data_IF_581757274578
#
_entry.id   IF_581757274578
#
_cell.length_a   1.000
_cell.length_b   1.000
_cell.length_c   1.000
_cell.angle_alpha   90.00
_cell.angle_beta   90.00
_cell.angle_gamma   90.00
#
_symmetry.space_group_name_H-M   'P 1'
#
loop_
_entity.id
_entity.type
_entity.pdbx_description
1 polymer ?
#
# COMPACT_ATOMS: atom_id res chain seq x y z
N UNK A 1 16.52 -14.70 -2.71
CA UNK A 1 16.15 -14.57 -3.79
C UNK A 1 14.54 -14.49 -4.27
N UNK A 2 14.29 -15.90 -4.08
CA UNK A 2 12.87 -15.95 -4.33
C UNK A 2 12.00 -15.33 -4.10
N UNK A 3 11.98 -14.91 -2.51
CA UNK A 3 11.29 -13.87 -1.69
C UNK A 3 11.33 -12.68 -2.37
N UNK A 4 12.22 -11.74 -2.72
CA UNK A 4 12.38 -11.05 -3.33
C UNK A 4 11.92 -10.41 -4.47
N UNK A 5 11.62 -11.62 -5.44
CA UNK A 5 11.46 -11.39 -6.57
C UNK A 5 9.50 -11.67 -6.75
N UNK A 6 9.13 -11.79 -5.06
CA UNK A 6 7.50 -12.27 -5.28
C UNK A 6 6.87 -11.13 -4.37
N UNK A 7 7.72 -10.80 -3.42
CA UNK A 7 7.72 -9.24 -2.94
C UNK A 7 8.65 -8.43 -1.87
N UNK A 8 9.14 -7.80 -2.71
CA UNK A 8 10.43 -6.46 -2.36
C UNK A 8 10.28 -5.87 -1.13
N UNK A 9 9.00 -5.61 -0.60
CA UNK A 9 8.96 -5.02 0.91
C UNK A 9 8.84 -5.81 2.07
N UNK A 10 9.06 -7.72 1.93
CA UNK A 10 9.21 -8.45 3.49
C UNK A 10 10.49 -8.14 4.16
N UNK A 11 10.05 -8.17 5.30
CA UNK A 11 11.19 -8.29 6.18
C UNK A 11 11.92 -9.27 5.89
N UNK A 12 13.08 -9.50 5.98
CA UNK A 12 13.45 -10.89 5.83
C UNK A 12 14.60 -10.65 7.10
N UNK A 13 14.77 -11.43 8.10
CA UNK A 13 15.28 -11.69 9.09
C UNK A 13 16.48 -12.71 9.35
N UNK A 14 17.69 -12.81 8.83
CA UNK A 14 18.83 -13.91 9.36
C UNK A 14 18.65 -14.47 10.48
N UNK A 15 18.48 -15.81 10.71
CA UNK A 15 18.96 -16.23 12.50
C UNK A 15 19.70 -17.13 12.24
N UNK A 16 20.98 -17.23 12.41
CA UNK A 16 22.21 -17.98 11.89
C UNK A 16 23.31 -18.02 13.62
N UNK A 17 23.93 -19.21 13.53
CA UNK A 17 25.06 -19.38 14.61
C UNK A 17 26.60 -19.07 14.11
N UNK A 18 26.27 -19.23 12.61
CA UNK A 18 27.42 -18.92 11.42
C UNK A 18 27.81 -17.38 11.15
N UNK A 19 28.91 -16.85 11.50
CA UNK A 19 28.95 -15.32 10.75
C UNK A 19 29.45 -15.17 9.77
N UNK A 20 29.83 -16.02 9.10
CA UNK A 20 31.02 -16.07 7.56
C UNK A 20 29.77 -15.68 6.43
N UNK A 21 28.35 -15.97 6.64
CA UNK A 21 27.17 -15.75 5.54
C UNK A 21 26.90 -14.47 5.44
N UNK A 22 27.26 -12.90 6.24
CA UNK A 22 26.87 -11.97 6.23
C UNK A 22 27.02 -11.10 4.83
N UNK A 23 28.43 -11.34 4.49
CA UNK A 23 29.13 -10.80 3.34
C UNK A 23 28.41 -11.29 1.79
N UNK A 24 28.05 -12.83 1.79
CA UNK A 24 27.40 -13.69 0.57
C UNK A 24 26.10 -12.99 0.96
N UNK A 25 25.30 -12.66 2.13
CA UNK A 25 24.12 -12.43 1.86
C UNK A 25 24.12 -11.01 1.17
N UNK A 26 25.08 -10.04 1.92
CA UNK A 26 25.07 -8.45 0.83
C UNK A 26 25.28 -8.85 -0.21
N UNK A 27 26.39 -9.32 -0.88
CA UNK A 27 26.83 -10.16 -2.50
C UNK A 27 25.22 -9.99 -3.16
N UNK A 28 24.66 -11.14 -2.52
CA UNK A 28 23.47 -11.47 -3.44
C UNK A 28 22.27 -10.29 -3.03
N UNK A 29 22.71 -9.32 -2.81
CA UNK A 29 21.68 -8.17 -2.88
C UNK A 29 20.40 -8.59 -2.49
N UNK A 30 19.89 -9.42 -1.25
CA UNK A 30 18.67 -9.49 -0.56
C UNK A 30 18.12 -8.68 0.23
N UNK A 31 19.44 -7.45 0.84
CA UNK A 31 18.83 -6.73 1.71
C UNK A 31 18.20 -6.98 2.76
N UNK A 32 18.59 -8.12 3.77
CA UNK A 32 17.89 -8.50 4.65
C UNK A 32 17.90 -7.13 5.91
N UNK A 33 16.60 -6.94 6.67
CA UNK A 33 16.46 -6.27 7.64
C UNK A 33 16.81 -6.53 9.09
N UNK A 34 17.22 -7.41 9.08
CA UNK A 34 17.95 -7.96 10.42
C UNK A 34 18.73 -9.01 10.35
N UNK A 35 19.76 -9.04 10.94
CA UNK A 35 20.68 -10.11 10.88
C UNK A 35 20.75 -10.53 12.73
N UNK A 36 20.65 -11.97 13.09
CA UNK A 36 20.58 -11.91 14.27
C UNK A 36 21.52 -13.50 15.05
N UNK A 37 22.03 -12.88 15.50
CA UNK A 37 22.97 -14.66 15.55
C UNK A 37 22.70 -15.57 16.93
N UNK A 38 22.77 -16.52 16.79
CA UNK A 38 22.32 -17.55 17.69
C UNK A 38 23.47 -17.53 19.35
N UNK A 39 23.48 -16.63 19.73
CA UNK A 39 24.35 -16.54 20.83
C UNK A 39 23.64 -15.83 22.09
N UNK A 40 24.48 -15.69 23.74
CA UNK A 40 24.06 -15.31 24.67
C UNK A 40 22.90 -14.40 24.70
N UNK A 41 22.96 -13.59 23.91
CA UNK A 41 22.15 -12.08 24.02
C UNK A 41 20.97 -11.90 22.77
N UNK A 42 20.35 -13.07 22.13
CA UNK A 42 19.19 -13.66 21.73
C UNK A 42 18.16 -12.80 21.62
N UNK A 43 18.01 -12.66 22.94
CA UNK A 43 16.46 -12.31 23.03
C UNK A 43 16.40 -10.63 22.62
N UNK A 44 17.63 -9.96 23.18
CA UNK A 44 18.17 -8.63 23.22
C UNK A 44 18.15 -7.78 21.67
N UNK A 45 18.69 -8.83 20.33
CA UNK A 45 18.83 -8.73 19.39
C UNK A 45 17.57 -9.10 18.39
N UNK A 46 16.80 -9.91 18.99
CA UNK A 46 15.57 -10.19 18.43
C UNK A 46 14.75 -8.78 18.77
N UNK A 47 14.58 -8.32 19.88
CA UNK A 47 13.88 -7.33 20.50
C UNK A 47 14.58 -5.87 19.64
N UNK A 48 15.37 -5.26 19.67
CA UNK A 48 16.04 -4.55 18.57
C UNK A 48 15.56 -4.12 17.50
N UNK A 49 15.83 -5.54 16.76
CA UNK A 49 15.01 -5.78 15.12
C UNK A 49 13.72 -5.60 14.87
N UNK A 50 12.79 -6.17 16.04
CA UNK A 50 12.16 -5.65 15.78
C UNK A 50 11.37 -4.75 16.15
N UNK A 51 12.15 -3.64 17.06
CA UNK A 51 11.91 -2.20 17.39
C UNK A 51 12.12 -1.11 16.00
N UNK A 52 13.11 -1.96 15.54
CA UNK A 52 13.98 -1.17 14.28
C UNK A 52 12.96 -1.74 12.99
N UNK A 53 11.82 -2.76 13.04
CA UNK A 53 11.16 -2.97 12.02
C UNK A 53 9.64 -1.73 12.49
N UNK A 54 9.32 -1.95 14.02
CA UNK A 54 8.27 -0.85 14.00
C UNK A 54 8.60 0.42 13.72
N UNK A 55 9.80 0.82 14.05
CA UNK A 55 10.18 2.42 14.01
C UNK A 55 9.83 2.76 12.63
N UNK A 56 10.46 1.89 11.53
CA UNK A 56 10.37 1.60 10.61
C UNK A 56 8.92 2.11 9.87
N UNK A 57 8.37 1.12 10.45
CA UNK A 57 6.46 1.15 10.03
C UNK A 57 6.01 2.50 10.46
N UNK A 58 6.42 2.71 11.92
CA UNK A 58 5.85 4.35 11.96
C UNK A 58 6.08 5.15 11.41
N UNK A 59 7.19 5.85 11.08
CA UNK A 59 8.03 6.50 10.06
C UNK A 59 7.34 6.45 8.73
N UNK A 60 6.75 5.41 8.50
CA UNK A 60 6.12 5.23 6.96
C UNK A 60 4.32 5.74 7.11
N UNK A 61 4.21 4.74 8.39
CA UNK A 61 2.58 5.71 8.61
C UNK A 61 2.38 6.77 9.09
N UNK A 62 3.75 7.64 9.65
CA UNK A 62 3.63 9.00 10.18
C UNK A 62 3.50 9.74 8.79
N UNK A 63 4.28 9.75 8.02
CA UNK A 63 4.36 10.45 6.82
C UNK A 63 3.40 10.39 5.61
N UNK A 64 2.55 9.55 5.84
CA UNK A 64 1.19 9.29 4.96
C UNK A 64 -0.08 9.38 5.87
N UNK A 65 -0.62 10.81 6.06
CA UNK A 65 -1.38 10.45 6.54
C UNK A 65 -2.73 11.66 5.96
N UNK A 66 -3.91 11.38 5.67
CA UNK A 66 -4.56 12.83 5.19
C UNK A 66 -5.75 12.56 6.81
N UNK A 67 -5.63 14.30 6.84
CA UNK A 67 -6.89 14.41 7.32
C UNK A 67 -7.72 15.22 7.18
N UNK A 68 -9.58 14.71 7.36
CA UNK A 68 -10.45 15.15 7.20
C UNK A 68 -11.30 15.70 8.11
N UNK A 69 -11.33 17.56 8.03
CA UNK A 69 -12.39 17.41 9.51
C UNK A 69 -13.71 17.50 9.04
N UNK A 70 -14.68 16.86 9.41
CA UNK A 70 -16.03 16.64 9.70
C UNK A 70 -16.49 17.36 10.41
N UNK A 71 -17.84 17.48 10.79
CA UNK A 71 -19.16 17.51 11.62
C UNK A 71 -18.78 16.86 12.82
N UNK A 72 -18.19 17.12 14.28
CA UNK A 72 -18.03 16.01 14.94
C UNK A 72 -16.30 15.22 15.13
N UNK A 73 -15.77 15.91 14.86
CA UNK A 73 -14.63 15.48 14.90
C UNK A 73 -13.56 15.49 13.63
N UNK A 74 -12.01 15.21 13.71
CA UNK A 74 -11.11 14.96 12.57
C UNK A 74 -11.03 13.33 11.75
N UNK A 75 -11.33 12.83 10.84
CA UNK A 75 -11.26 11.73 10.54
C UNK A 75 -9.47 11.08 9.77
N UNK A 76 -8.89 10.65 10.53
CA UNK A 76 -7.90 10.04 9.50
C UNK A 76 -7.76 9.24 8.42
N UNK A 77 -7.53 9.30 7.69
CA UNK A 77 -6.96 8.08 6.50
C UNK A 77 -5.74 7.77 6.43
N UNK A 78 -5.30 6.77 5.68
CA UNK A 78 -3.84 6.14 5.61
C UNK A 78 -4.03 5.76 3.76
N UNK A 79 -3.57 6.74 3.25
CA UNK A 79 -3.23 6.18 1.85
C UNK A 79 -3.46 5.24 0.99
N UNK A 80 -2.18 4.39 2.16
CA UNK A 80 -2.05 2.60 1.79
C UNK A 80 -2.93 1.91 1.86
N UNK A 81 -3.63 2.39 2.62
CA UNK A 81 -4.79 1.38 3.06
C UNK A 81 -5.82 1.39 1.92
N UNK A 82 -6.11 2.21 1.31
CA UNK A 82 -7.48 3.00 0.79
C UNK A 82 -6.95 1.60 -0.28
N UNK A 83 -8.02 1.42 -0.67
CA UNK A 83 -8.28 0.69 -2.05
C UNK A 83 -8.48 1.13 -3.14
N UNK A 84 -9.98 2.27 -3.24
CA UNK A 84 -10.21 3.24 -3.83
C UNK A 84 -11.85 4.24 -2.97
N UNK A 85 -11.70 5.11 -3.19
CA UNK A 85 -12.66 5.86 -3.34
C UNK A 85 -13.84 6.27 -3.92
N UNK A 86 -15.10 6.36 -4.17
CA UNK A 86 -15.66 6.35 -5.18
C UNK A 86 -16.71 7.59 -4.80
N UNK A 87 -17.48 8.11 -5.69
CA UNK A 87 -18.73 9.77 -5.40
C UNK A 87 -19.84 8.68 -5.47
N UNK A 88 -20.33 9.33 -4.05
CA UNK A 88 -21.62 8.79 -4.41
C UNK A 88 -22.82 9.03 -5.14
N UNK A 89 -23.63 8.49 -5.99
CA UNK A 89 -24.84 9.56 -6.74
C UNK A 89 -25.72 10.23 -5.53
N UNK A 90 -25.95 11.36 -6.04
CA UNK A 90 -26.84 12.29 -5.25
C UNK A 90 -26.51 12.54 -4.28
N UNK A 91 -25.00 12.47 -4.16
CA UNK A 91 -24.54 13.23 -2.84
C UNK A 91 -23.15 13.86 -2.89
N UNK A 92 -23.42 15.19 -2.91
CA UNK A 92 -22.50 16.39 -3.69
C UNK A 92 -21.31 16.11 -2.73
N UNK A 93 -20.86 16.28 -1.40
CA UNK A 93 -20.57 16.51 -0.36
C UNK A 93 -19.90 15.17 0.37
N UNK A 94 -20.04 13.73 -0.47
CA UNK A 94 -19.89 12.82 -0.04
C UNK A 94 -19.53 11.28 -0.10
N UNK A 95 -18.62 10.84 -0.01
CA UNK A 95 -17.60 9.63 -1.07
C UNK A 95 -17.70 8.54 0.01
N UNK A 96 -17.61 7.22 -0.70
CA UNK A 96 -17.15 6.22 0.04
C UNK A 96 -15.72 5.55 -0.12
N UNK A 97 -15.38 5.59 1.29
CA UNK A 97 -13.81 5.08 1.09
C UNK A 97 -13.91 3.49 1.45
N UNK A 98 -13.03 2.66 0.22
CA UNK A 98 -12.95 1.54 0.43
C UNK A 98 -11.34 1.46 0.80
N UNK A 99 -11.39 0.73 2.27
CA UNK A 99 -9.96 0.26 2.90
C UNK A 99 -9.76 -0.92 2.94
N UNK A 100 -8.51 -1.54 3.74
CA UNK A 100 -7.98 -3.09 3.51
C UNK A 100 -8.95 -3.36 4.70
N UNK A 101 -9.53 -2.51 5.54
CA UNK A 101 -10.22 -3.63 6.60
C UNK A 101 -11.58 -2.98 6.96
N UNK A 102 -11.70 -1.64 6.35
CA UNK A 102 -13.46 -1.38 6.28
C UNK A 102 -13.74 0.12 5.41
N UNK A 103 -14.90 0.56 5.66
CA UNK A 103 -15.65 0.95 4.41
C UNK A 103 -16.11 2.31 5.35
N UNK A 104 -15.91 3.05 4.50
CA UNK A 104 -15.75 4.57 5.48
C UNK A 104 -16.53 5.81 4.76
N UNK A 105 -18.11 6.32 4.91
CA UNK A 105 -18.62 7.23 4.62
C UNK A 105 -17.76 8.31 4.87
N UNK A 106 -17.45 9.33 4.35
CA UNK A 106 -16.56 10.90 4.43
C UNK A 106 -17.10 11.81 3.81
N UNK A 107 -17.52 12.41 5.16
CA UNK A 107 -18.22 13.88 4.93
C UNK A 107 -17.18 14.76 3.85
N UNK A 108 -16.74 14.73 2.49
CA UNK A 108 -15.68 15.44 2.02
C UNK A 108 -16.14 15.44 -0.02
N UNK A 109 -15.41 16.30 -0.52
CA UNK A 109 -16.11 16.16 -1.57
C UNK A 109 -14.92 15.43 -2.20
N UNK A 110 -14.90 14.34 -3.57
CA UNK A 110 -14.06 13.73 -4.39
C UNK A 110 -12.94 14.94 -4.97
N UNK A 111 -13.43 15.82 -5.39
CA UNK A 111 -12.33 16.63 -5.71
C UNK A 111 -11.04 17.39 -4.34
N UNK A 112 -11.46 17.32 -3.00
CA UNK A 112 -10.78 17.83 -2.09
C UNK A 112 -9.73 16.81 -1.99
N UNK A 113 -10.18 15.23 -2.08
CA UNK A 113 -9.42 14.06 -1.78
C UNK A 113 -8.25 14.06 -2.71
N UNK A 114 -8.92 14.51 -4.29
CA UNK A 114 -7.82 14.09 -5.39
C UNK A 114 -6.60 15.50 -5.13
N UNK A 115 -7.32 16.30 -4.31
CA UNK A 115 -5.78 17.25 -3.99
C UNK A 115 -4.72 16.78 -3.02
N UNK A 116 -5.57 16.03 -2.23
CA UNK A 116 -4.34 15.11 -1.50
C UNK A 116 -3.68 14.19 -1.73
N UNK A 117 -4.58 13.40 -2.68
CA UNK A 117 -3.54 12.50 -3.01
C UNK A 117 -3.20 12.32 -4.20
N UNK A 118 -3.06 13.49 -4.98
CA UNK A 118 -2.29 13.76 -6.34
C UNK A 118 -0.69 13.79 -6.14
N UNK A 119 -0.22 14.14 -4.63
CA UNK A 119 1.23 13.82 -4.23
C UNK A 119 1.43 11.65 -4.28
N UNK A 120 0.77 11.64 -4.42
CA UNK A 120 0.71 9.75 -4.57
C UNK A 120 0.76 9.25 -5.84
N UNK A 121 1.75 8.87 -6.14
CA UNK A 121 2.24 8.41 -7.87
C UNK A 121 1.39 7.60 -8.05
N UNK A 122 1.27 6.33 -7.03
CA UNK A 122 0.09 5.22 -7.04
C UNK A 122 -1.62 4.80 -7.03
N UNK A 123 -1.90 6.64 -7.23
CA UNK A 123 -3.33 6.78 -7.47
C UNK A 123 -3.53 7.20 -8.49
N UNK A 124 -4.83 6.28 -9.32
CA UNK A 124 -5.37 7.15 -10.32
C UNK A 124 -6.26 7.81 -10.28
N UNK A 125 -6.27 9.01 -10.51
CA UNK A 125 -7.47 10.20 -10.26
C UNK A 125 -8.58 10.30 -11.39
N UNK A 126 -9.64 9.64 -10.99
CA UNK A 126 -10.70 9.63 -12.43
C UNK A 126 -11.42 10.66 -11.52
N UNK A 127 -12.58 11.11 -12.46
CA UNK A 127 -13.88 12.06 -12.49
C UNK A 127 -14.58 11.18 -11.33
N UNK A 128 -15.14 10.34 -11.32
CA UNK A 128 -15.90 9.76 -10.15
C UNK A 128 -15.27 8.95 -9.35
N UNK A 129 -13.64 8.60 -9.64
CA UNK A 129 -12.75 7.14 -8.12
C UNK A 129 -11.46 7.95 -8.05
N UNK A 130 -11.36 7.34 -7.25
CA UNK A 130 -9.82 7.16 -7.32
C UNK A 130 -9.17 6.03 -6.85
N UNK A 131 -8.31 5.15 -7.73
CA UNK A 131 -7.72 4.09 -7.03
C UNK A 131 -6.64 3.81 -7.20
N UNK A 132 -6.22 2.69 -5.95
CA UNK A 132 -4.70 2.72 -5.78
C UNK A 132 -4.45 1.80 -6.23
N UNK A 133 -3.51 1.97 -7.43
CA UNK A 133 -2.65 0.74 -8.49
C UNK A 133 -1.49 0.05 -7.30
N UNK A 134 -1.28 0.46 -6.32
CA UNK A 134 -0.73 -0.53 -5.75
C UNK A 134 -1.10 -1.68 -4.82
N UNK A 135 -2.60 -1.72 -4.52
CA UNK A 135 -3.23 -2.38 -3.96
C UNK A 135 -4.20 -3.51 -4.75
N UNK A 136 -3.93 -3.19 -6.16
CA UNK A 136 -4.58 -3.77 -7.44
C UNK A 136 -3.43 -5.20 -7.44
N UNK A 137 -4.86 -6.60 -7.22
CA UNK A 137 -3.73 -7.60 -7.72
C UNK A 137 -4.29 -8.00 -9.08
N UNK A 138 -5.51 -7.82 -9.40
CA UNK A 138 -5.42 -8.59 -10.91
C UNK A 138 -6.11 -7.72 -11.99
N UNK A 139 -7.15 -7.76 -12.67
CA UNK A 139 -7.37 -6.58 -13.62
C UNK A 139 -8.55 -8.48 -14.79
N UNK A 140 -9.76 -8.45 -14.28
CA UNK A 140 -10.52 -9.22 -15.45
C UNK A 140 -10.82 -8.55 -16.50
N UNK A 141 -10.29 -8.67 -17.23
CA UNK A 141 -11.13 -7.61 -18.97
C UNK A 141 -12.32 -8.39 -19.37
N UNK A 142 -12.44 -9.61 -19.23
CA UNK A 142 -13.68 -10.11 -19.75
C UNK A 142 -15.08 -9.74 -18.84
N UNK A 143 -14.82 -9.13 -17.66
CA UNK A 143 -16.11 -8.34 -16.59
C UNK A 143 -15.79 -7.13 -16.25
N UNK A 144 -15.08 -6.64 -16.87
CA UNK A 144 -14.53 -5.15 -16.42
C UNK A 144 -14.17 -5.00 -14.64
N UNK A 145 -13.35 -6.10 -14.53
CA UNK A 145 -13.48 -6.32 -12.44
C UNK A 145 -12.35 -5.91 -12.07
N UNK A 146 -11.59 -4.82 -11.60
CA UNK A 146 -10.57 -4.83 -10.37
C UNK A 146 -10.27 -5.34 -9.56
N UNK A 147 -9.89 -6.58 -9.22
CA UNK A 147 -9.70 -7.34 -7.71
C UNK A 147 -8.14 -6.57 -7.27
N UNK A 148 -8.61 -6.83 -6.05
CA UNK A 148 -7.78 -6.31 -4.77
C UNK A 148 -6.82 -7.14 -3.93
N UNK A 149 -5.60 -7.12 -3.31
CA UNK A 149 -4.96 -7.73 -2.68
C UNK A 149 -6.09 -8.68 -1.57
N UNK A 150 -6.58 -7.55 -1.08
CA UNK A 150 -7.27 -7.75 0.53
C UNK A 150 -8.86 -9.31 0.02
N UNK A 151 -8.77 -9.01 -1.27
CA UNK A 151 -10.10 -9.92 -2.21
C UNK A 151 -11.13 -9.39 -2.52
N UNK A 152 -11.54 -7.76 -2.08
CA UNK A 152 -12.39 -7.11 -3.08
C UNK A 152 -12.44 -7.04 -4.21
N UNK A 153 -13.64 -6.49 -4.85
CA UNK A 153 -13.02 -6.43 -6.32
C UNK A 153 -14.23 -4.86 -6.78
N UNK A 154 -13.80 -4.30 -7.66
CA UNK A 154 -14.37 -3.25 -8.05
C UNK A 154 -14.75 -3.40 -9.60
N UNK A 155 -16.42 -3.79 -9.74
CA UNK A 155 -17.09 -3.21 -11.24
C UNK A 155 -16.94 -2.16 -11.68
N UNK A 156 -16.21 -1.73 -12.89
CA UNK A 156 -16.55 0.12 -13.04
C UNK A 156 -17.07 -0.38 -14.74
N UNK A 157 -16.80 0.92 -14.95
CA UNK A 157 -17.57 0.98 -16.62
C UNK A 157 -16.42 0.89 -17.51
N UNK A 158 -16.59 0.12 -19.13
CA UNK A 158 -15.83 -0.03 -20.02
C UNK A 158 -14.73 1.12 -20.10
N UNK A 159 -14.80 2.43 -19.95
CA UNK A 159 -13.73 3.80 -20.17
C UNK A 159 -13.03 3.75 -19.05
N UNK A 160 -13.59 3.71 -17.88
CA UNK A 160 -12.85 3.58 -16.52
C UNK A 160 -11.72 2.55 -16.42
N UNK A 161 -12.39 1.34 -16.88
CA UNK A 161 -11.46 0.05 -16.97
C UNK A 161 -10.40 0.36 -17.88
N UNK A 162 -10.26 0.65 -19.32
CA UNK A 162 -9.53 0.56 -20.46
C UNK A 162 -8.45 1.83 -19.76
N UNK A 163 -8.70 2.93 -19.05
CA UNK A 163 -7.79 3.70 -18.44
C UNK A 163 -7.21 3.32 -17.07
N UNK A 164 -7.62 2.24 -16.08
CA UNK A 164 -7.72 2.02 -15.26
C UNK A 164 -5.80 0.95 -15.51
N UNK A 165 -6.38 0.15 -16.73
CA UNK A 165 -5.18 -1.17 -17.31
C UNK A 165 -4.32 -0.37 -17.70
N UNK A 166 -4.50 0.78 -18.61
CA UNK A 166 -3.20 1.55 -19.10
C UNK A 166 -2.47 1.51 -18.18
N UNK A 167 -2.82 2.01 -17.30
CA UNK A 167 -2.00 3.21 -16.05
C UNK A 167 -1.63 2.38 -14.88
N UNK A 168 -1.78 0.90 -15.01
CA UNK A 168 -1.57 -0.12 -14.00
C UNK A 168 -0.40 -0.92 -14.78
N UNK A 169 -0.68 -0.69 -16.01
CA UNK A 169 0.55 -1.71 -16.75
C UNK A 169 1.50 -0.34 -16.48
N UNK A 170 1.87 0.53 -17.03
CA UNK A 170 3.11 1.49 -16.81
C UNK A 170 3.12 1.74 -14.94
N UNK A 171 2.37 1.62 -14.10
CA UNK A 171 2.93 1.14 -12.98
C UNK A 171 3.58 0.27 -12.63
N UNK A 172 3.47 -0.90 -13.23
CA UNK A 172 3.93 -1.80 -12.95
C UNK A 172 5.61 -2.19 -13.35
N UNK A 173 5.56 -0.95 -14.83
CA UNK A 173 6.87 -1.42 -15.21
C UNK A 173 8.04 -0.43 -14.27
N UNK A 174 7.20 0.65 -14.21
CA UNK A 174 8.03 1.99 -13.11
C UNK A 174 8.53 1.14 -11.82
N UNK A 175 7.64 0.35 -10.99
CA UNK A 175 7.97 -0.52 -10.36
C UNK A 175 9.05 -1.33 -9.52
N UNK A 176 9.35 -1.73 -10.75
CA UNK A 176 10.42 -2.79 -11.43
C UNK A 176 11.74 -2.45 -11.93
N UNK A 177 11.90 -1.28 -11.65
CA UNK A 177 13.40 -0.50 -11.82
C UNK A 177 13.98 -0.56 -10.37
#
# INVERSE_FOLDING_TARGET
>A
EQIRKKNAHSNIIFFTAYTNFAVDIINRKILPTGYIRKDRNLSEQIHQVLEQINWKEQQIVNVDKIFIDQKGGSLVLYPREILYIESIKGLKNQVMVKTTTEDKLVSTSLKQLKIELEKYTYFLLLKSYCINLSQLQKIDSAHYVLEFFNGDSLLVGRKIFEKTKERFHDFQQTASI
#
